data_IF_412730521522
#
_entry.id   IF_412730521522
#
_cell.length_a   1.000
_cell.length_b   1.000
_cell.length_c   1.000
_cell.angle_alpha   90.00
_cell.angle_beta   90.00
_cell.angle_gamma   90.00
#
_symmetry.space_group_name_H-M   'P 1'
#
loop_
_entity.id
_entity.type
_entity.pdbx_description
1 polymer ?
#
# COMPACT_ATOMS: atom_id res chain seq x y z
N UNK A 1 12.16 -14.26 24.03
CA UNK A 1 12.71 -13.98 22.58
C UNK A 1 11.50 -13.63 21.61
N UNK A 2 11.47 -12.62 20.82
CA UNK A 2 10.54 -12.40 20.18
C UNK A 2 9.69 -13.49 19.00
N UNK A 3 8.87 -13.40 18.37
CA UNK A 3 8.29 -14.58 17.79
C UNK A 3 8.65 -14.52 16.65
N UNK A 4 9.41 -15.64 15.91
CA UNK A 4 9.09 -15.92 14.94
C UNK A 4 8.69 -15.07 13.41
N UNK A 5 7.44 -15.28 13.92
CA UNK A 5 6.27 -14.68 13.43
C UNK A 5 6.38 -13.45 12.85
N UNK A 6 6.57 -12.64 13.71
CA UNK A 6 6.87 -11.37 13.81
C UNK A 6 7.76 -10.43 12.77
N UNK A 7 8.96 -11.44 12.75
CA UNK A 7 9.89 -10.65 11.73
C UNK A 7 9.30 -11.27 10.56
N UNK A 8 9.18 -12.42 10.11
CA UNK A 8 8.42 -13.03 8.57
C UNK A 8 7.56 -11.90 8.46
N UNK A 9 6.30 -11.31 9.40
CA UNK A 9 5.56 -10.50 9.37
C UNK A 9 5.79 -9.48 8.66
N UNK A 10 6.76 -8.46 9.57
CA UNK A 10 7.55 -7.39 9.07
C UNK A 10 8.04 -7.36 7.69
N UNK A 11 8.66 -8.24 7.33
CA UNK A 11 9.40 -8.49 5.99
C UNK A 11 8.14 -8.73 5.00
N UNK A 12 7.34 -9.88 5.09
CA UNK A 12 6.41 -9.55 3.96
C UNK A 12 5.54 -7.83 3.73
N UNK A 13 5.56 -7.35 5.06
CA UNK A 13 4.73 -6.09 4.78
C UNK A 13 5.67 -5.59 4.06
N UNK A 14 6.80 -5.02 4.15
CA UNK A 14 7.87 -3.63 3.70
C UNK A 14 8.26 -4.77 2.38
N UNK A 15 8.01 -5.78 2.03
CA UNK A 15 8.22 -6.43 0.62
C UNK A 15 7.30 -5.74 0.21
N UNK A 16 6.08 -6.07 0.29
CA UNK A 16 4.40 -5.05 -0.03
C UNK A 16 4.56 -3.69 -0.66
N UNK A 17 5.29 -3.11 0.55
CA UNK A 17 5.02 -1.76 0.51
C UNK A 17 6.05 -1.18 -1.08
N UNK A 18 7.67 -1.78 -0.69
CA UNK A 18 7.96 -1.50 -2.07
C UNK A 18 7.64 -1.97 -3.51
N UNK A 19 7.54 -3.24 -3.20
CA UNK A 19 6.64 -3.58 -4.41
C UNK A 19 5.18 -2.51 -4.83
N UNK A 20 4.70 -2.78 -4.30
CA UNK A 20 3.47 -1.61 -3.99
C UNK A 20 3.63 -0.19 -4.76
N UNK A 21 4.67 0.51 -3.88
CA UNK A 21 5.55 1.55 -4.61
C UNK A 21 6.00 1.76 -5.89
N UNK A 22 6.91 1.13 -6.19
CA UNK A 22 7.60 0.79 -7.56
C UNK A 22 5.92 0.29 -8.37
N UNK A 23 5.30 -0.75 -8.48
CA UNK A 23 3.89 -0.80 -9.21
C UNK A 23 3.39 0.20 -9.63
N UNK A 24 3.14 1.48 -8.35
CA UNK A 24 2.58 2.54 -8.73
C UNK A 24 3.04 3.67 -9.73
N UNK A 25 4.81 3.86 -9.40
CA UNK A 25 5.39 4.32 -10.15
C UNK A 25 5.02 3.58 -11.57
N UNK A 26 5.18 2.68 -11.42
CA UNK A 26 4.73 2.15 -13.23
C UNK A 26 3.62 2.34 -13.87
N UNK A 27 2.43 2.09 -12.80
CA UNK A 27 1.43 2.28 -13.31
C UNK A 27 1.04 4.03 -13.50
N UNK A 28 1.62 4.84 -12.88
CA UNK A 28 1.20 6.15 -12.99
C UNK A 28 2.26 6.61 -14.61
N UNK A 29 3.58 6.01 -14.62
CA UNK A 29 4.23 6.28 -15.49
C UNK A 29 3.59 5.67 -17.04
N UNK A 30 2.52 4.66 -17.27
CA UNK A 30 1.58 3.99 -17.80
C UNK A 30 0.61 4.66 -18.16
N UNK A 31 0.08 5.36 -17.16
CA UNK A 31 -1.65 5.97 -17.05
C UNK A 31 -1.41 7.45 -17.93
N UNK A 32 -0.04 8.27 -17.07
CA UNK A 32 -0.06 9.69 -17.41
C UNK A 32 0.95 10.01 -17.72
N UNK A 33 1.95 10.66 -17.04
CA UNK A 33 3.05 11.45 -17.03
C UNK A 33 4.39 10.78 -16.15
N UNK A 34 5.34 10.30 -17.18
CA UNK A 34 6.88 10.07 -15.68
C UNK A 34 7.20 10.62 -14.97
N UNK A 35 6.70 12.22 -14.63
CA UNK A 35 6.89 12.95 -13.89
C UNK A 35 6.41 13.02 -12.33
N UNK A 36 4.58 12.03 -12.82
CA UNK A 36 3.79 11.48 -11.33
C UNK A 36 4.69 10.27 -11.30
N UNK A 37 5.27 9.26 -11.83
CA UNK A 37 5.93 8.41 -10.97
C UNK A 37 7.18 8.89 -9.57
N UNK A 38 7.28 10.16 -9.73
CA UNK A 38 8.38 10.69 -8.71
C UNK A 38 7.50 11.18 -7.49
N UNK A 39 6.25 11.66 -7.95
CA UNK A 39 5.15 12.28 -6.78
C UNK A 39 5.39 10.72 -5.99
N UNK A 40 4.81 9.74 -5.92
CA UNK A 40 4.81 8.38 -5.35
C UNK A 40 6.07 8.57 -4.24
N UNK A 41 7.22 8.62 -4.19
CA UNK A 41 7.94 8.60 -3.00
C UNK A 41 7.41 9.24 -2.78
N UNK A 42 7.80 11.05 -2.66
CA UNK A 42 6.76 11.72 -1.77
C UNK A 42 5.47 11.65 -1.11
N UNK A 43 4.85 10.79 -1.34
CA UNK A 43 3.67 10.37 -1.25
C UNK A 43 3.87 9.47 0.02
N UNK A 44 4.63 7.95 -0.02
CA UNK A 44 4.95 6.89 0.81
C UNK A 44 5.83 7.59 1.78
N UNK A 45 6.78 8.48 1.92
CA UNK A 45 7.03 9.47 2.69
C UNK A 45 6.17 10.32 3.57
N UNK A 46 5.16 10.88 2.98
CA UNK A 46 4.29 11.68 3.83
C UNK A 46 3.36 10.80 4.32
N UNK A 47 3.13 9.68 4.17
CA UNK A 47 2.19 8.36 4.52
C UNK A 47 3.22 8.05 5.99
N UNK A 48 4.79 7.36 5.47
CA UNK A 48 5.20 7.29 7.12
C UNK A 48 5.56 8.19 7.77
N UNK A 49 5.61 9.33 7.20
CA UNK A 49 5.69 10.61 8.12
C UNK A 49 4.37 11.11 9.00
N UNK A 50 3.52 10.92 8.39
CA UNK A 50 1.82 11.10 9.11
C UNK A 50 1.37 9.85 10.02
N UNK A 51 1.77 8.98 9.55
CA UNK A 51 1.62 7.78 10.84
C UNK A 51 2.82 7.48 12.10
N UNK A 52 4.12 7.83 11.62
CA UNK A 52 4.82 8.49 12.68
C UNK A 52 4.27 9.49 13.54
N UNK A 53 4.08 10.76 13.26
CA UNK A 53 3.18 11.60 14.10
C UNK A 53 1.76 10.82 15.04
N UNK A 54 1.27 10.41 14.13
CA UNK A 54 0.46 9.68 15.00
C UNK A 54 0.04 8.73 15.82
N UNK A 55 1.79 8.53 15.73
CA UNK A 55 1.50 6.55 16.50
C UNK A 55 2.76 7.50 17.50
N UNK A 56 3.34 8.65 17.90
CA UNK A 56 3.88 9.55 18.77
C UNK A 56 2.86 10.25 19.29
N UNK A 57 2.06 10.97 18.98
CA UNK A 57 0.99 11.61 20.02
C UNK A 57 -0.09 10.81 20.34
N UNK A 58 -0.66 9.59 20.09
CA UNK A 58 -1.22 8.67 20.75
C UNK A 58 -0.47 7.02 20.93
N UNK A 59 1.09 7.30 21.27
CA UNK A 59 1.71 5.98 21.86
C UNK A 59 1.14 5.42 22.56
N UNK A 60 1.08 5.31 23.87
CA UNK A 60 0.25 4.84 24.82
C UNK A 60 -1.07 4.06 24.76
N UNK A 61 -1.88 4.72 23.74
CA UNK A 61 -2.59 3.95 23.60
C UNK A 61 -2.68 2.86 22.60
N UNK A 62 -2.06 3.15 21.04
CA UNK A 62 -1.12 2.19 20.29
C UNK A 62 -0.61 1.13 20.95
N UNK A 63 0.26 1.14 22.04
CA UNK A 63 1.51 0.11 22.49
C UNK A 63 0.47 -0.36 23.42
N UNK A 64 -0.77 0.03 23.91
CA UNK A 64 -1.93 -0.55 24.73
C UNK A 64 -2.67 -1.80 24.21
N UNK A 65 -2.86 -1.07 22.98
CA UNK A 65 -3.45 -1.68 21.82
C UNK A 65 -2.92 -2.71 21.35
N UNK A 66 -1.81 -2.99 21.10
CA UNK A 66 -0.85 -3.98 20.26
C UNK A 66 -1.52 -4.82 19.41
N UNK A 67 -1.82 -5.53 20.69
CA UNK A 67 -2.55 -7.18 19.70
C UNK A 67 -3.58 -7.02 19.12
N UNK A 68 -4.69 -6.29 19.23
CA UNK A 68 -5.54 -5.55 18.39
C UNK A 68 -5.35 -4.84 16.78
N UNK A 69 -4.57 -3.81 17.64
CA UNK A 69 -4.28 -2.77 16.40
C UNK A 69 -3.15 -3.57 15.30
N UNK A 70 -2.55 -4.45 15.54
CA UNK A 70 -1.22 -4.86 14.56
C UNK A 70 -2.22 -5.47 13.38
N UNK A 71 -2.81 -6.55 13.75
CA UNK A 71 -3.30 -6.95 12.79
C UNK A 71 -3.83 -6.45 11.76
N UNK A 72 -5.10 -5.91 12.37
CA UNK A 72 -6.39 -4.39 11.84
C UNK A 72 -5.17 -3.71 10.77
N UNK A 73 -4.44 -2.96 10.81
CA UNK A 73 -3.02 -1.76 10.59
C UNK A 73 -2.54 -2.69 9.08
N UNK A 74 -2.18 -4.23 9.01
CA UNK A 74 -1.81 -4.67 8.42
C UNK A 74 -3.29 -5.40 7.09
N UNK A 75 -3.99 -5.69 8.01
CA UNK A 75 -5.58 -5.90 7.04
C UNK A 75 -5.58 -4.62 5.87
N UNK A 76 -5.90 -3.38 6.78
CA UNK A 76 -6.28 -1.52 6.19
C UNK A 76 -4.59 -1.73 5.20
N UNK A 77 -3.77 -1.65 4.97
CA UNK A 77 -2.91 -1.33 4.28
C UNK A 77 -3.24 -2.67 3.27
N UNK A 78 -3.10 -4.00 3.23
CA UNK A 78 -4.04 -4.90 2.55
C UNK A 78 -5.08 -4.51 1.41
N UNK A 79 -5.92 -3.94 2.29
CA UNK A 79 -7.46 -3.23 1.26
C UNK A 79 -7.02 -1.89 0.94
N UNK A 80 -6.38 -0.82 1.44
CA UNK A 80 -6.05 -0.24 0.22
C UNK A 80 -5.52 -0.14 -0.42
N UNK A 81 -4.48 -1.28 -0.80
CA UNK A 81 -3.40 -1.75 -1.65
C UNK A 81 -4.10 -2.36 -3.40
N UNK A 82 -5.45 -3.25 -2.67
CA UNK A 82 -6.48 -3.64 -3.58
C UNK A 82 -6.88 -2.60 -3.86
N UNK A 83 -7.68 -1.85 -3.47
CA UNK A 83 -8.63 -1.08 -4.10
C UNK A 83 -8.44 0.21 -4.56
N UNK A 84 -6.82 0.79 -4.72
CA UNK A 84 -6.66 1.88 -4.57
C UNK A 84 -6.81 2.36 -6.05
N UNK A 85 -6.27 1.41 -6.58
CA UNK A 85 -7.15 1.33 -8.56
C UNK A 85 -8.30 2.05 -8.39
N UNK A 86 -9.40 0.85 -8.13
CA UNK A 86 -10.96 1.16 -8.12
C UNK A 86 -11.39 2.57 -7.35
N UNK A 87 -10.65 3.30 -7.06
CA UNK A 87 -11.08 4.78 -6.10
C UNK A 87 -10.70 5.57 -6.75
N UNK A 88 -9.29 5.52 -7.63
CA UNK A 88 -8.78 6.48 -8.83
C UNK A 88 -9.21 6.52 -10.07
N UNK A 89 -9.72 5.03 -10.30
CA UNK A 89 -10.11 5.38 -11.83
C UNK A 89 -11.32 5.93 -12.51
N UNK A 90 -12.06 6.60 -11.16
CA UNK A 90 -12.78 7.65 -11.88
C UNK A 90 -12.32 9.06 -11.89
N UNK A 91 -11.38 9.29 -11.19
CA UNK A 91 -10.73 10.80 -11.40
C UNK A 91 -9.76 10.83 -12.02
N UNK A 92 -8.88 9.33 -12.46
CA UNK A 92 -7.26 9.61 -13.34
C UNK A 92 -7.86 9.63 -14.71
N UNK A 93 -9.11 9.15 -15.82
CA UNK A 93 -8.87 9.43 -17.32
C UNK A 93 -9.38 11.22 -17.32
N UNK A 94 -10.18 11.70 -16.68
CA UNK A 94 -10.38 13.16 -16.89
C UNK A 94 -9.71 13.81 -16.12
N UNK A 95 -8.37 14.17 -15.59
CA UNK A 95 -7.37 14.58 -14.72
C UNK A 95 -6.13 15.54 -16.16
N UNK A 96 -6.19 16.65 -16.23
CA UNK A 96 -5.39 17.40 -17.21
C UNK A 96 -4.47 18.26 -16.21
N UNK A 97 -3.42 16.89 -16.20
CA UNK A 97 -2.07 17.98 -15.58
C UNK A 97 -1.82 19.15 -16.23
N UNK A 98 -2.15 19.62 -17.24
CA UNK A 98 -1.70 21.12 -17.34
C UNK A 98 -2.65 22.20 -16.95
N UNK A 99 -3.59 21.67 -16.79
CA UNK A 99 -4.28 22.66 -15.55
C UNK A 99 -4.40 22.64 -14.25
N UNK A 100 -3.52 21.76 -13.93
CA UNK A 100 -3.47 21.98 -12.44
C UNK A 100 -3.20 23.27 -11.79
N UNK A 101 -2.18 24.18 -12.43
CA UNK A 101 -1.84 25.68 -11.96
C UNK A 101 -3.02 27.09 -12.32
N UNK A 102 -4.43 26.70 -12.50
CA UNK A 102 -5.10 27.50 -13.48
C UNK A 102 -6.62 26.91 -12.55
N UNK A 103 -7.28 26.13 -12.80
CA UNK A 103 -8.32 24.82 -12.10
C UNK A 103 -8.24 25.06 -10.60
N UNK A 104 -9.21 24.81 -10.00
CA UNK A 104 -9.36 24.54 -8.65
C UNK A 104 -9.94 23.36 -8.85
N UNK A 105 -10.45 22.60 -9.69
CA UNK A 105 -11.36 21.26 -9.81
C UNK A 105 -9.87 20.60 -10.23
N UNK A 106 -8.80 20.81 -10.92
CA UNK A 106 -7.25 19.78 -10.84
C UNK A 106 -6.70 19.93 -9.89
N UNK A 107 -6.83 21.03 -8.88
CA UNK A 107 -6.25 20.72 -7.56
C UNK A 107 -6.64 19.97 -6.76
N UNK A 108 -8.46 19.77 -6.78
CA UNK A 108 -9.05 19.61 -5.67
C UNK A 108 -8.55 17.66 -6.12
N UNK A 109 -8.91 17.20 -7.18
CA UNK A 109 -8.65 15.84 -7.85
C UNK A 109 -6.68 15.30 -7.45
N UNK A 110 -5.77 15.91 -7.54
CA UNK A 110 -4.55 16.23 -7.45
C UNK A 110 -4.85 15.48 -6.07
N UNK A 111 -5.46 16.53 -5.12
CA UNK A 111 -5.19 16.66 -3.27
C UNK A 111 -6.05 15.14 -3.04
N UNK A 112 -7.27 14.65 -3.68
CA UNK A 112 -7.86 13.47 -3.75
C UNK A 112 -6.90 12.37 -3.91
N UNK A 113 -6.18 12.29 -5.15
CA UNK A 113 -5.29 11.06 -5.25
C UNK A 113 -4.29 10.93 -4.37
N UNK A 114 -3.51 11.97 -3.95
CA UNK A 114 -2.66 12.50 -2.96
C UNK A 114 -3.34 11.19 -1.73
N UNK A 115 -4.77 11.78 -1.37
CA UNK A 115 -5.36 11.07 -0.03
C UNK A 115 -5.37 9.62 -0.42
N UNK A 116 -6.08 9.03 -1.25
CA UNK A 116 -5.62 7.67 -1.29
C UNK A 116 -4.79 6.85 -1.84
N UNK A 117 -3.66 7.73 -2.31
CA UNK A 117 -2.24 6.96 -2.67
C UNK A 117 -1.92 6.83 -1.30
N UNK A 118 -1.73 8.00 0.05
CA UNK A 118 -1.25 7.80 0.55
C UNK A 118 -1.78 6.74 2.05
N UNK A 119 -2.75 6.30 2.05
CA UNK A 119 -3.29 5.21 2.99
C UNK A 119 -2.66 4.15 3.05
N UNK A 120 -2.01 3.17 1.87
CA UNK A 120 -1.54 2.16 1.81
C UNK A 120 -0.28 1.84 2.73
N UNK A 121 0.60 3.65 2.46
CA UNK A 121 1.91 3.73 2.88
C UNK A 121 1.40 3.90 4.72
N UNK A 122 0.02 4.89 4.82
CA UNK A 122 -0.35 5.31 6.44
C UNK A 122 0.09 4.04 7.25
N UNK A 123 -0.80 3.25 6.86
CA UNK A 123 -1.46 2.01 7.41
C UNK A 123 0.04 1.08 7.71
N UNK A 124 0.69 0.66 6.61
CA UNK A 124 2.07 -0.05 6.65
C UNK A 124 3.07 0.87 7.22
N UNK A 125 3.09 1.63 7.19
CA UNK A 125 3.93 3.04 8.36
C UNK A 125 3.66 2.80 9.81
N UNK A 126 2.06 2.92 9.96
CA UNK A 126 1.67 2.44 11.30
C UNK A 126 2.08 0.94 11.51
N UNK A 127 1.77 0.06 11.17
CA UNK A 127 2.05 -1.51 11.39
C UNK A 127 3.67 -1.40 11.98
N UNK A 128 4.61 -1.08 10.74
CA UNK A 128 5.84 -1.49 11.20
C UNK A 128 6.64 -0.15 12.53
N UNK A 129 6.14 1.34 12.54
CA UNK A 129 6.14 2.00 13.51
C UNK A 129 6.02 1.51 15.24
N UNK A 130 4.43 0.93 14.76
CA UNK A 130 3.98 0.56 16.04
C UNK A 130 4.59 -0.83 16.98
N UNK A 131 5.27 -1.82 15.44
CA UNK A 131 6.21 -3.13 16.37
C UNK A 131 7.41 -2.51 17.09
N UNK A 132 8.46 -1.31 16.22
CA UNK A 132 9.32 -0.77 16.52
C UNK A 132 8.85 0.13 17.88
N UNK A 133 7.86 0.78 18.10
CA UNK A 133 7.92 1.15 19.08
C UNK A 133 7.56 -0.18 20.14
N UNK A 134 7.10 -0.91 20.44
CA UNK A 134 6.11 -1.78 21.29
C UNK A 134 7.83 -2.96 21.63
N UNK A 135 9.03 -2.77 20.39
CA UNK A 135 10.20 -3.58 20.34
C UNK A 135 11.50 -2.83 20.10
N UNK A 136 11.72 -1.89 20.78
CA UNK A 136 12.62 -1.45 20.66
C UNK A 136 13.77 -2.27 21.15
N UNK A 137 13.49 -3.10 22.48
CA UNK A 137 14.84 -3.68 22.71
C UNK A 137 15.66 -4.46 21.69
N UNK A 138 15.12 -5.08 20.71
CA UNK A 138 15.16 -5.86 19.55
C UNK A 138 14.97 -5.52 18.19
N UNK A 139 15.31 -4.03 18.01
CA UNK A 139 15.02 -3.23 16.44
C UNK A 139 16.14 -3.44 15.34
N UNK A 140 17.24 -4.05 15.95
CA UNK A 140 18.22 -4.54 15.06
C UNK A 140 17.69 -5.69 14.21
N UNK A 141 17.11 -6.49 14.55
CA UNK A 141 16.39 -7.61 13.88
C UNK A 141 14.96 -7.75 13.16
N UNK A 142 14.26 -6.37 13.41
CA UNK A 142 13.24 -5.93 13.26
C UNK A 142 13.75 -5.34 11.83
N UNK A 143 14.33 -4.57 11.81
CA UNK A 143 14.89 -3.65 10.95
C UNK A 143 15.98 -4.48 9.80
N UNK A 144 16.60 -5.59 10.32
CA UNK A 144 16.88 -6.21 8.98
C UNK A 144 16.22 -7.23 8.63
N UNK A 145 15.12 -7.64 8.95
CA UNK A 145 13.61 -8.15 8.17
C UNK A 145 13.16 -7.31 7.84
N UNK A 146 12.70 -5.96 7.50
CA UNK A 146 12.23 -4.85 7.09
C UNK A 146 13.19 -4.51 5.89
N UNK A 147 14.06 -4.36 6.16
CA UNK A 147 15.64 -4.59 5.13
C UNK A 147 15.44 -5.26 4.12
N UNK A 148 15.46 -6.21 4.39
CA UNK A 148 15.36 -7.65 3.52
C UNK A 148 13.81 -8.16 2.70
N UNK A 149 13.31 -7.88 3.62
CA UNK A 149 11.60 -7.97 3.15
C UNK A 149 11.55 -6.80 2.08
N UNK A 150 12.04 -5.39 2.11
CA UNK A 150 12.17 -4.34 1.08
C UNK A 150 13.05 -4.75 -0.26
N UNK A 151 14.15 -5.54 0.20
CA UNK A 151 14.88 -5.92 -1.02
C UNK A 151 14.24 -6.77 -2.01
N UNK A 152 13.76 -8.21 -1.55
CA UNK A 152 13.12 -8.93 -2.08
C UNK A 152 11.79 -8.39 -2.15
N UNK A 153 10.92 -7.47 -1.85
CA UNK A 153 10.20 -6.66 -2.54
C UNK A 153 10.32 -6.25 -3.83
N UNK A 154 11.25 -5.42 -4.07
CA UNK A 154 12.02 -4.83 -5.39
C UNK A 154 12.25 -6.35 -5.84
N UNK A 155 13.25 -7.13 -6.07
CA UNK A 155 13.56 -8.22 -6.99
C UNK A 155 11.82 -9.10 -6.84
N UNK A 156 11.24 -9.54 -6.40
CA UNK A 156 9.84 -9.95 -6.45
C UNK A 156 9.36 -9.10 -7.23
N UNK A 157 9.15 -7.93 -7.59
CA UNK A 157 8.35 -6.84 -8.46
C UNK A 157 8.75 -6.89 -9.67
N UNK A 158 10.18 -7.03 -9.75
CA UNK A 158 10.84 -6.83 -11.34
C UNK A 158 10.76 -8.28 -12.00
N UNK A 159 10.46 -8.86 -11.27
CA UNK A 159 10.24 -10.51 -11.89
C UNK A 159 8.65 -10.76 -12.52
N UNK A 160 7.54 -10.27 -11.36
CA UNK A 160 6.40 -9.90 -12.01
C UNK A 160 5.90 -9.08 -12.88
N UNK A 161 6.83 -7.99 -13.19
CA UNK A 161 6.32 -7.22 -13.97
C UNK A 161 7.05 -7.62 -15.75
N UNK A 162 7.47 -9.17 -15.33
CA UNK A 162 7.78 -9.78 -17.07
C UNK A 162 6.84 -10.46 -17.08
N UNK A 163 5.99 -10.64 -16.27
CA UNK A 163 4.84 -12.11 -16.52
C UNK A 163 3.34 -10.58 -16.67
N UNK A 164 2.99 -10.13 -15.53
CA UNK A 164 1.81 -9.03 -15.63
C UNK A 164 1.70 -7.71 -15.69
N UNK A 165 1.38 -6.89 -16.14
CA UNK A 165 0.84 -5.43 -16.61
C UNK A 165 0.79 -4.86 -14.76
N UNK A 166 1.27 -3.88 -15.00
CA UNK A 166 1.44 -3.09 -13.43
C UNK A 166 0.04 -2.79 -12.54
N UNK A 167 -1.03 -2.66 -13.30
CA UNK A 167 -2.81 -2.63 -12.83
C UNK A 167 -2.86 -4.10 -12.36
N UNK A 168 -2.30 -4.98 -12.63
CA UNK A 168 -2.54 -6.38 -11.98
C UNK A 168 -2.49 -6.36 -11.00
N UNK A 169 -0.88 -5.58 -10.65
CA UNK A 169 -0.08 -6.33 -9.30
C UNK A 169 -0.49 -5.76 -8.03
N UNK A 170 -1.20 -4.63 -7.89
CA UNK A 170 -1.60 -4.04 -6.61
C UNK A 170 -2.18 -4.79 -6.00
N UNK A 171 -3.29 -5.35 -6.52
CA UNK A 171 -4.12 -6.51 -5.72
C UNK A 171 -3.71 -7.82 -5.26
N UNK A 172 -2.70 -8.13 -6.48
CA UNK A 172 -1.84 -9.10 -5.46
C UNK A 172 -0.53 -9.24 -4.98
N UNK A 173 0.02 -8.22 -4.48
CA UNK A 173 1.01 -7.95 -3.67
C UNK A 173 0.05 -7.77 -2.01
N UNK A 174 -0.82 -6.91 -2.16
CA UNK A 174 -2.20 -6.73 -1.29
C UNK A 174 -1.85 -8.33 0.00
N UNK A 175 -1.33 -9.46 -1.07
CA UNK A 175 -1.48 -10.82 -0.68
C UNK A 175 -0.50 -11.24 1.01
N UNK A 176 0.79 -10.20 0.68
CA UNK A 176 1.46 -10.18 1.69
C UNK A 176 1.24 -9.74 2.99
N UNK A 177 0.76 -8.42 2.77
CA UNK A 177 0.45 -7.72 3.86
C UNK A 177 -0.62 -8.42 4.99
N UNK A 178 -1.54 -9.31 4.13
CA UNK A 178 -2.89 -9.87 4.63
C UNK A 178 -2.17 -11.23 5.23
N UNK A 179 -1.36 -12.27 4.95
CA UNK A 179 -1.14 -13.38 5.15
C UNK A 179 0.07 -12.80 6.42
N UNK A 180 0.60 -11.93 6.55
CA UNK A 180 1.38 -11.06 7.78
C UNK A 180 -0.06 -10.96 8.74
N UNK A 181 -1.36 -10.23 8.15
CA UNK A 181 -1.68 -10.10 9.89
C UNK A 181 -2.55 -11.26 9.91
N UNK A 182 -2.48 -12.83 9.41
CA UNK A 182 -2.84 -14.17 9.88
C UNK A 182 -1.24 -14.17 10.97
N UNK A 183 -0.18 -14.09 10.38
CA UNK A 183 0.87 -14.54 11.65
C UNK A 183 0.85 -14.11 12.84
N UNK A 184 0.34 -12.77 12.91
CA UNK A 184 -0.05 -11.77 14.11
C UNK A 184 -0.97 -11.75 14.68
N UNK A 185 -2.07 -12.41 14.19
CA UNK A 185 -2.90 -12.55 15.27
C UNK A 185 -2.93 -13.03 16.71
N UNK A 186 -3.59 -12.70 18.14
CA UNK A 186 -3.59 -12.64 19.00
C UNK A 186 -5.05 -13.46 19.04
N UNK A 187 -4.65 -14.03 20.67
CA UNK A 187 -5.98 -15.57 20.74
C UNK A 187 -7.18 -14.35 21.50
N UNK A 188 -7.07 -12.96 21.80
CA UNK A 188 -8.21 -12.53 22.91
C UNK A 188 -9.40 -11.96 22.13
N UNK A 189 -9.10 -11.38 20.83
CA UNK A 189 -10.05 -11.14 19.41
C UNK A 189 -10.14 -11.86 18.33
N UNK A 190 -9.63 -13.48 18.64
CA UNK A 190 -9.48 -13.92 17.50
C UNK A 190 -10.66 -13.97 16.59
N UNK A 191 -12.01 -14.01 16.32
CA UNK A 191 -12.98 -14.63 15.95
C UNK A 191 -13.40 -13.47 14.83
N UNK A 192 -13.58 -11.83 15.70
CA UNK A 192 -13.51 -10.93 14.62
C UNK A 192 -12.49 -10.59 13.85
N UNK A 193 -11.39 -10.70 13.99
CA UNK A 193 -10.08 -10.59 13.57
C UNK A 193 -10.20 -11.73 12.12
N UNK A 194 -10.19 -12.73 12.84
CA UNK A 194 -10.00 -14.12 11.26
C UNK A 194 -11.40 -13.36 9.95
N UNK A 195 -12.27 -13.41 11.05
CA UNK A 195 -14.14 -13.09 9.92
C UNK A 195 -13.42 -11.93 9.12
N UNK A 196 -12.82 -10.65 10.06
CA UNK A 196 -12.82 -9.64 8.88
C UNK A 196 -11.28 -10.04 8.21
N UNK A 197 -9.82 -10.41 8.57
CA UNK A 197 -9.39 -10.94 7.19
C UNK A 197 -9.79 -12.22 5.98
N UNK A 198 -10.53 -12.74 6.55
CA UNK A 198 -11.59 -13.81 5.72
C UNK A 198 -12.04 -12.75 4.41
N UNK A 199 -12.67 -11.73 5.14
CA UNK A 199 -13.45 -10.92 3.88
C UNK A 199 -12.34 -9.85 3.16
N UNK A 200 -11.33 -9.38 3.90
CA UNK A 200 -10.48 -8.95 3.03
C UNK A 200 -9.95 -9.91 1.97
N UNK A 201 -9.20 -11.17 2.21
CA UNK A 201 -9.11 -12.15 1.25
C UNK A 201 -9.83 -12.43 0.15
N UNK A 202 -11.09 -12.24 0.61
CA UNK A 202 -12.36 -12.38 -0.35
C UNK A 202 -12.39 -10.91 -1.44
N UNK A 203 -12.25 -10.49 -0.76
CA UNK A 203 -12.13 -8.89 -1.66
C UNK A 203 -10.59 -8.94 -2.74
N UNK A 204 -9.86 -9.46 -2.28
CA UNK A 204 -8.52 -9.25 -2.96
C UNK A 204 -8.50 -10.63 -3.81
N UNK A 205 -9.03 -11.50 -3.62
CA UNK A 205 -9.62 -12.71 -4.32
C UNK A 205 -10.44 -12.33 -5.31
N UNK A 206 -11.57 -11.65 -5.37
CA UNK A 206 -12.41 -11.21 -6.46
C UNK A 206 -11.55 -10.14 -6.98
N UNK A 207 -11.08 -9.01 -6.70
CA UNK A 207 -10.27 -8.35 -7.66
C UNK A 207 -8.74 -8.56 -8.38
N UNK A 208 -8.63 -9.97 -8.11
CA UNK A 208 -7.26 -9.99 -8.64
C UNK A 208 -8.22 -11.08 -10.24
N UNK A 209 -9.48 -11.86 -9.39
CA UNK A 209 -10.23 -12.67 -10.86
C UNK A 209 -11.07 -11.39 -11.64
N UNK A 210 -11.62 -10.49 -11.02
CA UNK A 210 -11.90 -9.62 -12.19
C UNK A 210 -11.13 -8.06 -12.46
N UNK A 211 -10.08 -9.01 -13.48
CA UNK A 211 -9.45 -8.00 -13.65
C UNK A 211 -9.47 -6.26 -14.31
N UNK A 212 -9.19 -5.41 -13.10
CA UNK A 212 -9.52 -4.33 -13.20
C UNK A 212 -8.31 -3.87 -14.53
N UNK A 213 -9.58 -3.30 -16.19
CA UNK A 213 -8.95 -2.51 -16.85
C UNK A 213 -8.47 -1.52 -16.43
N UNK A 214 -7.51 -0.78 -16.81
CA UNK A 214 -6.50 0.69 -16.60
C UNK A 214 -7.61 1.65 -17.42
N UNK A 215 -8.12 2.51 -16.61
CA UNK A 215 -8.58 3.73 -17.48
C UNK A 215 -7.13 4.90 -17.93
N UNK A 216 -6.87 4.91 -19.05
CA UNK A 216 -5.88 5.56 -19.64
C UNK A 216 -6.56 7.19 -19.89
N UNK A 217 -5.69 8.08 -19.22
CA UNK A 217 -5.95 9.17 -19.53
C UNK A 217 -6.05 9.79 -20.61
N UNK A 218 -7.04 10.59 -21.40
CA UNK A 218 -7.50 10.95 -22.78
C UNK A 218 -6.90 11.43 -23.67
N UNK A 219 -5.72 12.52 -22.88
CA UNK A 219 -4.83 13.37 -22.96
C UNK A 219 -2.74 12.59 -23.04
N UNK A 220 -3.03 11.00 -23.12
CA UNK A 220 -1.96 10.14 -23.73
C UNK A 220 -1.60 9.91 -25.10
N UNK A 221 -1.14 10.18 -25.81
CA UNK A 221 -0.92 9.66 -27.16
C UNK A 221 -1.10 8.46 -27.61
N UNK A 222 -1.45 7.33 -26.09
CA UNK A 222 -1.41 6.02 -26.44
C UNK A 222 -3.16 5.95 -26.55
N UNK A 223 -3.89 6.77 -25.72
CA UNK A 223 -5.53 6.99 -25.96
C UNK A 223 -5.73 6.84 -27.59
N UNK A 224 -4.68 8.19 -28.06
CA UNK A 224 -5.02 8.77 -29.62
C UNK A 224 -4.99 7.30 -30.55
N UNK A 225 -3.31 6.51 -30.20
CA UNK A 225 -3.40 5.65 -31.04
C UNK A 225 -4.47 4.88 -31.36
N UNK A 226 -5.39 4.20 -29.89
CA UNK A 226 -5.82 2.96 -29.53
C UNK A 226 -7.57 3.41 -29.97
N UNK A 227 -7.25 4.79 -30.46
CA UNK A 227 -8.99 5.08 -31.07
C UNK A 227 -8.65 5.33 -33.07
N UNK A 228 -7.84 4.89 -33.51
CA UNK A 228 -7.54 5.13 -35.02
C UNK A 228 -7.37 3.82 -35.52
#
# INVERSE_FOLDING_TARGET
MLSKRLYVAIGMLSAAIIAFQLTLMQYLSFVQWGHFAYMVISVALLGFGASGTMLSLFRTLFVRRYTTLLPILFALCSVFMTTELMLTQSITPRFNPFMVISGTREIGALMLMYLLYILPFFFGGAAIGLVYTKHSSHIGGLYFADLSGAAIGGILLSILLWMLPPWQLSPLLSLLPLAGAFLVIDYHNRRKTVVLLMACTVLSGYLIVNKQSPAISEYKSLSKAMSM
#
